data_IF_450677432589
#
_entry.id   IF_450677432589
#
_cell.length_a   1.000
_cell.length_b   1.000
_cell.length_c   1.000
_cell.angle_alpha   90.00
_cell.angle_beta   90.00
_cell.angle_gamma   90.00
#
_symmetry.space_group_name_H-M   'P 1'
#
loop_
_entity.id
_entity.type
_entity.pdbx_description
1 polymer ?
#
# COMPACT_ATOMS: atom_id res chain seq x y z
N UNK A 1 50.53 35.99 26.90
CA UNK A 1 50.66 37.10 24.86
C UNK A 1 51.09 35.41 24.50
N UNK A 2 50.08 35.11 23.20
CA UNK A 2 50.08 34.01 22.33
C UNK A 2 51.11 35.08 21.08
N UNK A 3 52.16 34.03 21.03
CA UNK A 3 53.15 34.43 20.01
C UNK A 3 52.75 34.02 18.63
N UNK A 4 53.37 35.35 17.58
CA UNK A 4 53.26 34.65 16.01
C UNK A 4 53.04 33.23 15.64
N UNK A 5 53.59 32.46 16.08
CA UNK A 5 53.93 31.37 15.73
C UNK A 5 52.95 30.37 16.15
N UNK A 6 52.35 30.36 17.07
CA UNK A 6 51.13 30.05 17.43
C UNK A 6 49.82 29.79 16.57
N UNK A 7 50.17 30.87 16.18
CA UNK A 7 48.72 30.81 14.69
C UNK A 7 49.01 30.23 13.10
N UNK A 8 50.05 29.85 13.33
CA UNK A 8 50.67 29.05 11.89
C UNK A 8 49.44 27.59 11.79
N UNK A 9 48.91 27.84 10.73
CA UNK A 9 48.31 26.28 10.04
C UNK A 9 49.41 25.14 9.95
N UNK A 10 49.42 24.26 10.31
CA UNK A 10 50.37 23.22 10.30
C UNK A 10 50.43 22.78 8.44
N UNK A 11 51.33 22.77 7.66
CA UNK A 11 51.47 23.07 6.14
C UNK A 11 50.57 21.82 6.06
N UNK A 12 49.78 21.80 4.91
CA UNK A 12 48.84 20.71 4.39
C UNK A 12 50.21 19.49 3.89
N UNK A 13 49.78 17.95 4.79
CA UNK A 13 50.76 17.04 4.03
C UNK A 13 50.46 16.69 2.84
N UNK A 14 50.72 15.78 1.60
CA UNK A 14 50.80 15.63 0.48
C UNK A 14 49.27 14.89 0.38
N UNK A 15 48.46 15.00 0.01
CA UNK A 15 47.32 14.67 -0.45
C UNK A 15 47.27 13.07 -1.23
N UNK A 16 47.21 11.92 -0.69
CA UNK A 16 47.30 10.72 -1.09
C UNK A 16 46.34 10.45 -2.22
N UNK A 17 46.70 9.85 -3.18
CA UNK A 17 46.51 9.84 -4.52
C UNK A 17 45.16 9.00 -4.20
N UNK A 18 44.01 9.43 -5.29
CA UNK A 18 42.87 8.93 -5.11
C UNK A 18 43.06 7.39 -5.62
N UNK A 19 42.66 6.59 -4.78
CA UNK A 19 42.48 5.30 -4.77
C UNK A 19 41.01 5.28 -5.41
N UNK A 20 40.42 4.69 -6.43
CA UNK A 20 39.23 4.30 -7.27
C UNK A 20 38.73 3.52 -6.13
N UNK A 21 37.41 3.76 -5.14
CA UNK A 21 36.83 2.67 -4.89
C UNK A 21 36.96 1.23 -5.38
N UNK A 22 37.18 0.07 -5.13
CA UNK A 22 37.45 -0.81 -5.26
C UNK A 22 35.98 -1.90 -5.52
N UNK A 23 35.44 -1.37 -5.14
CA UNK A 23 33.43 -1.51 -4.78
C UNK A 23 32.68 -1.63 -6.39
N UNK A 24 33.27 -1.35 -7.89
CA UNK A 24 32.27 -1.21 -9.12
C UNK A 24 32.36 -3.28 -9.07
N UNK A 25 31.27 -3.41 -8.04
CA UNK A 25 30.42 -4.90 -8.00
C UNK A 25 30.18 -4.73 -9.76
N UNK A 26 30.28 -6.09 -9.95
CA UNK A 26 29.64 -6.16 -11.47
C UNK A 26 28.04 -6.12 -11.09
N UNK A 27 27.28 -5.11 -12.16
CA UNK A 27 26.22 -4.89 -12.08
C UNK A 27 25.58 -6.15 -12.36
N UNK A 28 24.07 -6.63 -11.07
CA UNK A 28 23.73 -7.91 -11.20
C UNK A 28 23.33 -8.10 -12.64
N UNK A 29 23.24 -9.53 -13.50
CA UNK A 29 22.60 -8.99 -14.64
C UNK A 29 20.87 -9.18 -14.53
N UNK A 30 20.48 -8.33 -15.22
CA UNK A 30 18.97 -8.54 -15.08
C UNK A 30 18.60 -9.83 -15.16
N UNK A 31 17.95 -10.23 -14.73
CA UNK A 31 17.22 -11.70 -14.55
C UNK A 31 16.00 -11.44 -15.22
N UNK A 32 15.30 -11.81 -16.05
CA UNK A 32 13.61 -11.70 -16.49
C UNK A 32 13.21 -12.13 -15.68
N UNK A 33 12.40 -11.42 -15.35
CA UNK A 33 11.08 -11.41 -14.28
C UNK A 33 10.48 -13.00 -15.01
N UNK A 34 10.09 -13.60 -14.39
CA UNK A 34 9.29 -14.76 -14.97
C UNK A 34 7.72 -14.36 -14.93
N UNK A 35 7.24 -14.76 -16.33
CA UNK A 35 5.92 -14.85 -16.35
C UNK A 35 4.81 -14.78 -15.41
N UNK A 36 4.68 -15.95 -14.08
CA UNK A 36 3.96 -15.57 -13.24
C UNK A 36 4.22 -14.56 -12.29
N UNK A 37 5.23 -13.79 -11.91
CA UNK A 37 5.80 -12.37 -11.12
C UNK A 37 5.06 -11.49 -11.72
N UNK A 38 5.12 -11.28 -13.44
CA UNK A 38 4.51 -10.83 -14.31
C UNK A 38 3.22 -9.92 -14.15
N UNK A 39 2.46 -11.77 -13.96
CA UNK A 39 1.57 -11.63 -14.07
C UNK A 39 0.65 -11.22 -12.63
N UNK A 40 1.39 -11.21 -11.70
CA UNK A 40 1.05 -11.23 -9.83
C UNK A 40 1.28 -9.72 -9.66
N UNK A 41 2.34 -9.07 -10.77
CA UNK A 41 2.35 -7.79 -10.53
C UNK A 41 1.50 -6.65 -11.37
N UNK A 42 0.83 -7.16 -12.63
CA UNK A 42 -0.44 -6.33 -12.93
C UNK A 42 -1.72 -7.07 -12.48
N UNK A 43 -1.84 -8.19 -11.66
CA UNK A 43 -3.03 -7.73 -10.78
C UNK A 43 -3.02 -6.88 -9.95
N UNK A 44 -1.55 -7.13 -8.79
CA UNK A 44 -1.28 -5.99 -7.95
C UNK A 44 -2.12 -4.75 -8.32
N UNK A 45 -1.80 -4.19 -9.41
CA UNK A 45 -1.30 -3.41 -9.89
C UNK A 45 -2.86 -3.24 -10.06
N UNK A 46 -3.86 -4.01 -10.64
CA UNK A 46 -5.03 -3.99 -11.07
C UNK A 46 -6.13 -3.52 -9.88
N UNK A 47 -5.67 -4.27 -8.90
CA UNK A 47 -6.27 -4.93 -7.82
C UNK A 47 -5.66 -3.18 -6.55
N UNK A 48 -4.68 -2.65 -6.49
CA UNK A 48 -4.41 -1.52 -5.85
C UNK A 48 -5.11 -0.30 -6.72
N UNK A 49 -5.13 -0.46 -8.06
CA UNK A 49 -5.91 0.50 -8.59
C UNK A 49 -7.62 0.68 -8.74
N UNK A 50 -8.27 -0.61 -8.49
CA UNK A 50 -9.78 -0.53 -8.26
C UNK A 50 -9.78 -0.38 -6.36
N UNK A 51 -8.57 -0.01 -5.41
CA UNK A 51 -8.53 0.27 -3.84
C UNK A 51 -9.92 1.50 -3.84
N UNK A 52 -9.96 2.30 -4.71
CA UNK A 52 -10.89 3.88 -4.87
C UNK A 52 -12.31 3.46 -4.84
N UNK A 53 -12.62 2.68 -5.71
CA UNK A 53 -14.25 2.78 -6.11
C UNK A 53 -15.02 1.29 -5.17
N UNK A 54 -15.50 1.84 -4.26
CA UNK A 54 -16.28 1.54 -3.77
C UNK A 54 -17.77 2.15 -3.53
N UNK A 55 -18.55 2.18 -4.78
CA UNK A 55 -19.91 2.51 -5.23
C UNK A 55 -20.76 1.28 -4.96
N UNK A 56 -20.44 0.36 -5.19
CA UNK A 56 -21.05 -1.44 -5.21
C UNK A 56 -21.00 -2.27 -4.36
N UNK A 57 -21.52 -3.10 -3.14
CA UNK A 57 -21.07 -4.11 -2.41
C UNK A 57 -21.64 -5.41 -2.74
N UNK A 58 -20.64 -6.42 -2.46
CA UNK A 58 -19.43 -6.02 -2.40
C UNK A 58 -18.70 -5.59 -3.65
N UNK A 59 -17.16 -4.79 -3.38
CA UNK A 59 -16.73 -3.61 -4.16
C UNK A 59 -15.46 -4.48 -5.16
N UNK A 60 -15.52 -4.13 -6.21
CA UNK A 60 -14.23 -4.44 -7.44
C UNK A 60 -13.16 -5.32 -6.66
N UNK A 61 -12.56 -4.25 -5.75
CA UNK A 61 -11.70 -4.51 -4.92
C UNK A 61 -11.62 -5.70 -4.38
N UNK A 62 -12.35 -6.25 -3.76
CA UNK A 62 -12.48 -7.30 -2.51
C UNK A 62 -12.74 -8.21 -3.63
N UNK A 63 -13.31 -8.32 -4.50
CA UNK A 63 -13.41 -9.64 -5.36
C UNK A 63 -11.94 -9.65 -6.13
N UNK A 64 -11.05 -8.57 -6.41
CA UNK A 64 -9.67 -8.72 -6.95
C UNK A 64 -9.23 -8.89 -5.83
N UNK A 65 -9.51 -9.13 -4.37
CA UNK A 65 -8.56 -9.54 -3.41
C UNK A 65 -8.53 -11.06 -3.24
N UNK A 66 -9.16 -11.47 -3.81
CA UNK A 66 -9.63 -13.20 -3.82
C UNK A 66 -8.93 -13.84 -5.27
N UNK A 67 -8.80 -13.25 -6.18
CA UNK A 67 -8.33 -13.02 -7.36
C UNK A 67 -6.09 -12.59 -7.04
N UNK A 68 -6.32 -11.72 -6.38
CA UNK A 68 -5.09 -11.35 -5.91
C UNK A 68 -4.16 -12.67 -5.08
N UNK A 69 -4.42 -13.19 -4.21
CA UNK A 69 -4.62 -14.11 -3.31
C UNK A 69 -4.54 -15.91 -3.86
N UNK A 70 -5.41 -15.65 -5.34
CA UNK A 70 -4.62 -16.92 -5.90
C UNK A 70 -3.73 -16.77 -6.66
N UNK A 71 -3.24 -15.71 -7.50
CA UNK A 71 -2.43 -15.12 -8.05
C UNK A 71 -0.91 -15.20 -7.65
N UNK A 72 -1.44 -15.06 -6.00
CA UNK A 72 -0.08 -15.31 -4.75
C UNK A 72 0.75 -16.24 -4.62
N UNK A 73 -0.44 -17.41 -4.47
CA UNK A 73 -0.41 -18.77 -4.57
C UNK A 73 0.24 -19.63 -5.84
N UNK A 74 -0.06 -19.08 -7.26
CA UNK A 74 0.23 -19.57 -8.41
C UNK A 74 2.13 -19.13 -8.27
N UNK A 75 2.30 -17.57 -8.29
CA UNK A 75 3.48 -17.18 -8.12
C UNK A 75 4.14 -17.71 -6.79
N UNK A 76 4.04 -18.54 -6.57
CA UNK A 76 4.80 -19.33 -5.31
C UNK A 76 5.36 -19.01 -3.73
N UNK A 77 4.30 -17.46 -3.29
CA UNK A 77 3.80 -16.97 -2.17
C UNK A 77 3.99 -17.82 -0.82
N UNK A 78 4.86 -17.99 -0.17
CA UNK A 78 4.81 -18.88 0.77
C UNK A 78 4.57 -18.01 2.34
N UNK A 79 4.22 -18.74 3.36
CA UNK A 79 4.35 -18.43 4.80
C UNK A 79 5.71 -17.77 5.22
N UNK A 80 5.71 -16.60 5.54
CA UNK A 80 6.83 -16.43 6.40
C UNK A 80 7.05 -16.42 7.82
N UNK A 81 8.46 -16.82 8.53
CA UNK A 81 7.76 -16.79 9.95
C UNK A 81 7.36 -15.75 10.78
N UNK A 82 7.94 -14.46 10.17
CA UNK A 82 7.87 -13.25 10.43
C UNK A 82 6.14 -12.94 10.76
N UNK A 83 5.22 -13.64 9.97
CA UNK A 83 3.68 -13.00 9.90
C UNK A 83 3.18 -14.37 10.89
N UNK A 84 3.86 -14.70 11.44
CA UNK A 84 3.16 -15.81 12.72
C UNK A 84 2.37 -14.69 13.56
N UNK A 85 3.20 -13.81 14.01
CA UNK A 85 2.68 -13.02 15.09
C UNK A 85 1.04 -11.90 14.42
N UNK A 86 1.32 -11.28 13.43
CA UNK A 86 0.40 -10.59 12.87
C UNK A 86 -0.83 -11.75 12.77
N UNK A 87 -0.70 -12.80 12.39
CA UNK A 87 -1.87 -13.78 12.09
C UNK A 87 -2.60 -14.46 13.36
N UNK A 88 -1.51 -14.33 14.16
CA UNK A 88 -2.10 -14.63 15.46
C UNK A 88 -2.85 -13.79 16.37
N UNK A 89 -2.55 -12.58 16.08
CA UNK A 89 -3.38 -11.38 16.75
C UNK A 89 -4.64 -10.96 16.19
N UNK A 90 -4.91 -11.92 14.73
CA UNK A 90 -6.05 -11.03 13.58
C UNK A 90 -6.97 -12.42 13.96
N UNK A 91 -6.22 -13.70 14.32
CA UNK A 91 -6.90 -14.41 14.85
C UNK A 91 -7.52 -14.51 16.03
N UNK A 92 -6.47 -13.96 16.79
CA UNK A 92 -7.09 -13.56 18.28
C UNK A 92 -8.14 -12.92 18.45
N UNK A 93 -8.09 -11.37 17.42
CA UNK A 93 -9.27 -10.67 17.42
C UNK A 93 -10.54 -11.01 16.80
N UNK A 94 -10.57 -12.07 15.65
CA UNK A 94 -11.82 -12.53 15.23
C UNK A 94 -12.23 -13.37 15.89
N UNK A 95 -11.67 -14.18 17.12
CA UNK A 95 -11.87 -14.74 17.59
C UNK A 95 -12.64 -13.99 18.81
N UNK A 96 -12.43 -13.35 19.50
CA UNK A 96 -12.90 -12.86 20.86
C UNK A 96 -13.99 -11.96 20.03
N UNK A 97 -13.79 -11.21 19.12
CA UNK A 97 -14.72 -10.23 18.65
C UNK A 97 -15.97 -10.87 18.66
N UNK A 98 -15.99 -12.26 17.67
CA UNK A 98 -17.02 -13.34 18.04
C UNK A 98 -17.62 -13.68 18.90
N UNK A 99 -17.17 -13.75 19.90
CA UNK A 99 -17.35 -14.20 21.24
C UNK A 99 -18.04 -12.88 21.59
N UNK A 100 -17.92 -11.82 21.87
CA UNK A 100 -18.08 -10.42 21.86
C UNK A 100 -19.91 -10.50 21.33
N UNK A 101 -20.23 -11.10 20.60
CA UNK A 101 -21.29 -10.78 19.48
C UNK A 101 -22.29 -11.76 19.50
N UNK A 102 -22.06 -12.90 20.22
CA UNK A 102 -23.12 -14.07 20.54
C UNK A 102 -24.44 -13.55 21.29
N UNK A 103 -24.70 -12.92 21.81
CA UNK A 103 -25.92 -12.43 22.14
C UNK A 103 -26.66 -11.86 21.30
N UNK A 104 -26.41 -11.46 19.90
CA UNK A 104 -26.64 -10.53 18.61
C UNK A 104 -26.21 -11.09 17.19
N UNK A 105 -26.34 -12.89 17.34
CA UNK A 105 -25.37 -12.73 16.30
C UNK A 105 -26.81 -13.22 14.67
N UNK A 106 -28.26 -12.67 15.72
CA UNK A 106 -28.75 -13.34 14.53
C UNK A 106 -28.88 -12.13 13.70
N UNK A 107 -28.35 -10.61 14.10
CA UNK A 107 -28.58 -9.32 13.44
C UNK A 107 -27.99 -9.67 12.31
N UNK A 108 -28.38 -9.06 10.97
CA UNK A 108 -27.79 -9.07 9.69
C UNK A 108 -26.60 -8.14 9.76
N UNK A 109 -26.44 -6.70 10.59
CA UNK A 109 -25.69 -5.89 11.25
C UNK A 109 -24.27 -6.97 11.56
N UNK A 110 -25.07 -7.89 12.54
CA UNK A 110 -23.89 -8.79 13.41
C UNK A 110 -22.96 -9.32 12.02
N UNK A 111 -23.82 -10.30 11.46
CA UNK A 111 -23.52 -11.04 10.44
C UNK A 111 -22.43 -10.70 9.14
N UNK A 112 -22.84 -9.08 8.73
CA UNK A 112 -22.26 -8.79 7.91
C UNK A 112 -20.70 -8.42 8.60
N UNK A 113 -20.79 -7.57 9.75
CA UNK A 113 -19.74 -7.37 10.92
C UNK A 113 -18.69 -8.33 10.58
N UNK A 114 -19.45 -10.11 11.21
CA UNK A 114 -17.95 -10.79 11.36
C UNK A 114 -17.34 -11.39 9.99
N UNK A 115 -18.71 -10.81 8.78
CA UNK A 115 -18.25 -11.32 7.62
C UNK A 115 -16.99 -11.04 7.08
N UNK A 116 -17.13 -9.36 7.47
CA UNK A 116 -15.89 -8.16 7.17
C UNK A 116 -14.98 -8.36 8.03
N UNK A 117 -15.02 -8.60 9.07
CA UNK A 117 -14.16 -8.56 10.36
C UNK A 117 -12.86 -9.53 9.68
N UNK A 118 -13.43 -10.99 9.05
CA UNK A 118 -12.67 -12.15 8.91
C UNK A 118 -12.23 -11.78 7.26
N UNK A 119 -12.82 -10.88 6.62
CA UNK A 119 -12.21 -10.83 5.42
C UNK A 119 -11.33 -10.03 4.93
N UNK A 120 -11.11 -8.73 6.10
CA UNK A 120 -10.21 -8.32 6.38
C UNK A 120 -8.71 -8.66 7.09
N UNK A 121 -9.07 -9.36 8.16
CA UNK A 121 -8.15 -10.20 9.01
C UNK A 121 -7.16 -10.92 7.33
N UNK A 122 -8.07 -12.04 6.59
CA UNK A 122 -7.53 -12.45 4.98
C UNK A 122 -6.92 -11.73 4.42
N UNK A 123 -7.21 -10.23 4.21
CA UNK A 123 -6.74 -9.54 2.71
C UNK A 123 -5.22 -8.86 3.70
N UNK A 124 -5.59 -8.63 4.98
CA UNK A 124 -4.41 -8.46 5.60
C UNK A 124 -3.11 -9.14 5.50
N UNK A 125 -3.39 -10.80 5.60
CA UNK A 125 -2.68 -11.64 5.57
C UNK A 125 -2.15 -11.97 4.05
N UNK A 126 -2.77 -11.73 3.34
CA UNK A 126 -2.26 -11.51 1.50
C UNK A 126 -1.36 -10.49 1.42
N UNK A 127 -1.96 -9.64 1.68
CA UNK A 127 -0.90 -8.04 1.29
C UNK A 127 0.27 -8.20 2.34
N UNK A 128 0.62 -9.01 3.36
CA UNK A 128 1.54 -9.32 4.30
C UNK A 128 2.69 -10.55 3.46
N UNK A 129 2.07 -11.03 3.16
CA UNK A 129 2.71 -12.30 2.72
C UNK A 129 3.53 -11.76 1.17
N UNK A 130 2.25 -11.18 0.20
CA UNK A 130 2.91 -10.80 -1.04
C UNK A 130 4.11 -9.55 -0.93
N UNK A 131 4.07 -8.88 -0.15
CA UNK A 131 5.30 -7.83 0.52
C UNK A 131 6.21 -8.51 1.02
N UNK A 132 6.51 -9.93 2.09
CA UNK A 132 7.32 -10.76 2.38
C UNK A 132 7.87 -10.99 1.80
N UNK A 133 8.09 -11.06 0.64
CA UNK A 133 8.87 -11.64 -0.59
C UNK A 133 8.70 -10.59 -1.57
N UNK A 134 10.01 -10.35 -2.40
CA UNK A 134 10.24 -9.54 -3.87
C UNK A 134 9.97 -8.56 -3.30
N UNK A 135 10.12 -7.96 -2.02
CA UNK A 135 9.24 -6.60 -1.67
C UNK A 135 9.36 -5.20 -2.36
N UNK A 136 10.72 -4.70 -2.90
CA UNK A 136 11.29 -3.79 -3.48
C UNK A 136 10.24 -3.48 -4.80
N UNK A 137 10.11 -4.50 -5.62
CA UNK A 137 9.68 -4.87 -6.68
C UNK A 137 8.06 -4.68 -6.72
N UNK A 138 7.47 -5.15 -5.51
CA UNK A 138 6.03 -5.24 -5.30
C UNK A 138 5.48 -4.09 -4.61
N UNK A 139 6.40 -3.94 -3.74
CA UNK A 139 5.75 -2.32 -3.45
C UNK A 139 6.17 -1.41 -4.40
N UNK A 140 7.23 -1.45 -5.05
CA UNK A 140 7.34 -0.25 -6.21
C UNK A 140 5.71 -0.07 -7.02
N UNK A 141 5.57 -0.97 -7.57
CA UNK A 141 4.21 -1.49 -8.14
C UNK A 141 3.15 -0.86 -7.49
N UNK A 142 2.99 -1.37 -6.23
CA UNK A 142 1.88 -0.75 -5.40
C UNK A 142 1.81 0.40 -5.17
N UNK A 143 3.05 1.27 -4.57
CA UNK A 143 3.60 2.60 -4.74
C UNK A 143 2.52 3.37 -6.41
N UNK A 144 3.38 2.73 -7.23
CA UNK A 144 2.98 3.39 -8.97
C UNK A 144 1.46 3.27 -8.78
N UNK A 145 0.33 2.51 -8.38
CA UNK A 145 -1.02 2.42 -8.82
C UNK A 145 -1.70 3.09 -7.69
N UNK A 146 -1.49 3.02 -6.82
CA UNK A 146 -1.85 3.53 -5.09
C UNK A 146 -1.64 5.54 -5.85
N UNK A 147 -0.81 5.89 -6.10
CA UNK A 147 -0.24 7.34 -6.54
C UNK A 147 -1.83 7.58 -7.52
N UNK A 148 -1.56 6.71 -8.32
CA UNK A 148 -2.20 6.93 -9.80
C UNK A 148 -3.41 7.02 -9.40
N UNK A 149 -3.95 5.84 -8.64
CA UNK A 149 -5.63 5.96 -8.12
C UNK A 149 -6.02 7.96 -7.63
N UNK A 150 -4.83 7.88 -6.65
CA UNK A 150 -5.24 9.11 -5.84
C UNK A 150 -5.29 10.43 -6.07
N UNK A 151 -4.65 10.42 -7.20
CA UNK A 151 -4.51 11.56 -7.96
C UNK A 151 -5.56 11.99 -9.12
N UNK A 152 -5.84 10.60 -9.69
CA UNK A 152 -7.38 10.33 -10.74
C UNK A 152 -8.53 10.64 -9.49
N UNK A 153 -8.91 9.77 -8.61
CA UNK A 153 -9.88 10.16 -7.87
C UNK A 153 -9.96 11.62 -6.41
N UNK A 154 -8.62 11.82 -6.81
CA UNK A 154 -8.67 13.44 -6.22
C UNK A 154 -8.65 14.73 -7.74
N UNK A 155 -8.69 14.42 -8.55
CA UNK A 155 -9.00 15.25 -9.88
C UNK A 155 -10.76 15.17 -9.72
N UNK A 156 -11.35 13.87 -9.97
CA UNK A 156 -12.77 13.48 -9.75
C UNK A 156 -13.77 13.90 -8.49
N UNK A 157 -13.59 13.71 -7.63
CA UNK A 157 -13.56 14.82 -6.38
C UNK A 157 -13.67 16.42 -6.18
N UNK A 158 -12.56 16.65 -6.50
CA UNK A 158 -12.33 18.31 -7.00
C UNK A 158 -13.42 18.98 -8.04
N UNK A 159 -13.77 18.04 -8.87
CA UNK A 159 -14.81 18.09 -9.98
C UNK A 159 -15.97 18.22 -9.30
N UNK A 160 -16.48 17.20 -8.68
CA UNK A 160 -17.61 16.88 -8.19
C UNK A 160 -17.88 17.86 -7.26
N UNK A 161 -16.77 18.07 -6.44
CA UNK A 161 -17.32 19.43 -5.36
C UNK A 161 -17.59 20.67 -5.98
N UNK A 162 -16.96 20.76 -7.44
CA UNK A 162 -17.09 22.39 -8.01
C UNK A 162 -18.57 21.70 -9.41
N UNK A 163 -19.30 20.95 -8.85
CA UNK A 163 -20.35 20.50 -10.11
C UNK A 163 -20.02 20.98 -11.16
N UNK A 164 -18.78 20.50 -11.52
CA UNK A 164 -18.36 20.80 -13.19
C UNK A 164 -18.74 20.11 -13.86
N UNK A 165 -20.07 19.01 -14.22
CA UNK A 165 -20.63 18.24 -15.11
C UNK A 165 -21.86 17.90 -14.72
N UNK A 166 -23.23 17.42 -15.55
CA UNK A 166 -24.02 16.85 -15.03
C UNK A 166 -23.35 15.61 -14.75
N UNK A 167 -24.11 15.20 -13.39
CA UNK A 167 -24.08 13.90 -12.43
C UNK A 167 -22.51 13.96 -11.73
N UNK A 168 -22.04 14.80 -11.54
CA UNK A 168 -20.76 15.18 -10.90
C UNK A 168 -20.78 14.65 -9.64
N UNK A 169 -22.07 14.86 -9.00
CA UNK A 169 -22.46 14.67 -7.65
C UNK A 169 -22.66 13.10 -7.09
N UNK A 170 -22.05 12.48 -7.73
CA UNK A 170 -21.56 11.19 -8.02
C UNK A 170 -20.26 10.98 -6.94
N UNK A 171 -20.04 11.99 -7.01
CA UNK A 171 -17.99 12.23 -6.73
C UNK A 171 -17.84 13.09 -4.77
N UNK A 172 -19.25 13.30 -4.75
CA UNK A 172 -19.60 14.38 -3.43
C UNK A 172 -20.77 13.03 -2.38
N UNK A 173 -20.49 13.94 -1.60
CA UNK A 173 -21.59 13.37 -0.24
C UNK A 173 -21.70 14.50 0.78
N UNK A 174 -22.54 14.78 0.51
CA UNK A 174 -23.07 16.04 2.12
C UNK A 174 -21.85 16.84 1.94
N UNK A 175 -21.88 17.41 0.51
CA UNK A 175 -21.01 18.68 0.22
C UNK A 175 -20.03 18.95 0.40
N UNK A 176 -19.23 16.80 0.52
CA UNK A 176 -17.75 17.18 0.63
C UNK A 176 -17.39 15.56 -0.43
N UNK A 177 -16.06 16.21 -0.96
CA UNK A 177 -15.65 15.66 -1.79
C UNK A 177 -15.10 14.25 -1.37
N UNK A 178 -15.82 13.16 -2.07
CA UNK A 178 -15.43 11.82 -1.78
C UNK A 178 -14.67 10.77 -2.61
N UNK A 179 -14.22 11.31 -3.86
CA UNK A 179 -14.12 10.95 -5.27
C UNK A 179 -14.83 9.36 -5.24
N UNK A 180 -14.04 8.75 -5.42
CA UNK A 180 -15.15 6.94 -5.52
C UNK A 180 -15.16 6.09 -4.32
N UNK A 181 -14.85 6.57 -2.76
CA UNK A 181 -15.29 5.95 -1.92
C UNK A 181 -16.87 6.35 -1.25
N UNK A 182 -17.18 5.20 -0.45
CA UNK A 182 -18.76 5.90 0.35
C UNK A 182 -18.88 7.05 1.09
N UNK A 183 -17.58 6.85 1.87
CA UNK A 183 -17.64 8.45 3.11
C UNK A 183 -16.59 9.08 2.90
N UNK A 184 -16.48 10.14 2.77
CA UNK A 184 -15.11 11.50 2.66
C UNK A 184 -14.23 11.23 3.84
N UNK A 185 -14.63 10.52 4.85
CA UNK A 185 -13.40 10.54 6.02
C UNK A 185 -12.62 9.38 5.48
N UNK A 186 -12.62 8.21 4.65
CA UNK A 186 -12.29 7.13 4.12
C UNK A 186 -11.76 8.04 2.87
N UNK A 187 -11.88 9.21 2.16
CA UNK A 187 -11.34 9.18 1.14
C UNK A 187 -10.09 10.25 1.30
N UNK A 188 -10.06 11.21 2.38
CA UNK A 188 -8.95 12.27 3.16
C UNK A 188 -7.99 11.86 3.44
N UNK A 189 -7.79 10.58 4.36
CA UNK A 189 -6.75 9.90 4.68
C UNK A 189 -6.05 9.04 3.63
N UNK A 190 -6.70 8.08 2.51
CA UNK A 190 -6.53 7.64 1.56
C UNK A 190 -4.78 8.73 0.60
N UNK A 191 -5.82 10.09 0.31
CA UNK A 191 -4.86 10.75 -0.04
C UNK A 191 -3.59 10.92 0.81
N UNK A 192 -3.26 10.75 2.11
CA UNK A 192 -2.07 11.21 2.85
C UNK A 192 -0.95 10.48 2.46
N UNK A 193 -0.54 9.33 1.97
CA UNK A 193 -0.20 8.54 1.84
C UNK A 193 0.81 8.80 0.33
N UNK A 194 0.24 9.46 -0.70
CA UNK A 194 0.40 9.91 -2.10
C UNK A 194 1.29 11.53 -1.74
N UNK A 195 0.71 12.13 -1.05
CA UNK A 195 0.89 13.11 -0.75
C UNK A 195 2.94 13.05 -0.42
N UNK A 196 2.58 12.18 0.48
CA UNK A 196 4.13 12.06 1.28
C UNK A 196 4.95 11.57 0.01
N UNK A 197 4.43 10.66 -0.99
CA UNK A 197 5.57 10.52 -2.06
C UNK A 197 5.81 11.03 -2.76
N UNK A 198 5.02 11.63 -3.24
CA UNK A 198 5.38 13.19 -4.32
C UNK A 198 6.24 13.96 -3.96
N UNK A 199 7.01 14.19 -2.59
CA UNK A 199 7.63 15.01 -2.18
C UNK A 199 9.08 14.48 -1.90
N UNK A 200 9.79 13.81 -3.09
CA UNK A 200 11.34 13.14 -3.61
C UNK A 200 11.38 13.68 -4.40
#
# INVERSE_FOLDING_TARGET
MINARDMALPAAGPVPPFVAPAFAEPVPAVIATPFRERLLLVILFIAVFASSVGFIEPSPHDALMGVLAVAGLIAGVRFHRILVVPFALLLLWNFFGMMALIRVGDQEMTIQYTATSIYLAIAAMVFALLFAQNTMARLTVMQRAYVLTAVIFGILGCLGYFHAFPGADVFTRDERAHGAFKDPNVFGPFQIWPILLCKK
#
